data_IF_878620411912
#
_entry.id   IF_878620411912
#
_cell.length_a   1.000
_cell.length_b   1.000
_cell.length_c   1.000
_cell.angle_alpha   90.00
_cell.angle_beta   90.00
_cell.angle_gamma   90.00
#
_symmetry.space_group_name_H-M   'P 1'
#
loop_
_entity.id
_entity.type
_entity.pdbx_description
1 polymer ?
#
# COMPACT_ATOMS: atom_id res chain seq x y z
N UNK A 1 -8.15 -1.13 31.07
CA UNK A 1 -7.32 0.41 31.00
C UNK A 1 -7.73 1.37 30.17
N UNK A 2 -7.45 2.82 30.22
CA UNK A 2 -7.42 3.69 28.85
C UNK A 2 -6.55 2.81 27.89
N UNK A 3 -6.89 3.29 26.58
CA UNK A 3 -5.86 3.25 25.58
C UNK A 3 -5.01 3.92 25.70
N UNK A 4 -3.73 3.20 25.47
CA UNK A 4 -2.53 3.69 25.38
C UNK A 4 -1.82 4.52 23.86
N UNK A 5 -2.48 3.89 22.94
CA UNK A 5 -2.16 3.90 22.17
C UNK A 5 -3.44 4.14 20.65
N UNK A 6 -3.11 4.04 19.27
CA UNK A 6 -3.48 4.10 18.28
C UNK A 6 -2.55 3.43 17.08
N UNK A 7 -2.94 2.87 16.34
CA UNK A 7 -2.54 2.04 15.23
C UNK A 7 -3.27 2.18 13.68
N UNK A 8 -2.71 2.04 12.57
CA UNK A 8 -3.37 2.56 11.87
C UNK A 8 -2.29 1.66 10.36
N UNK A 9 -3.23 0.92 9.37
CA UNK A 9 -2.03 1.00 8.17
C UNK A 9 -2.69 1.83 7.15
N UNK A 10 -1.75 2.74 6.72
CA UNK A 10 -2.09 3.73 5.49
C UNK A 10 -1.44 2.63 4.24
N UNK A 11 -2.30 2.29 3.57
CA UNK A 11 -2.07 1.09 1.92
C UNK A 11 -1.87 2.60 0.97
N UNK A 12 -1.18 2.46 -0.13
CA UNK A 12 -0.69 3.52 -0.86
C UNK A 12 -1.02 2.85 -2.63
N UNK A 13 -2.21 3.08 -3.20
CA UNK A 13 -2.66 2.41 -4.07
C UNK A 13 -2.37 3.02 -5.25
N UNK A 14 -1.14 2.68 -6.35
CA UNK A 14 -1.33 3.43 -7.46
C UNK A 14 -0.80 2.43 -8.58
N UNK A 15 -1.18 3.05 -9.75
CA UNK A 15 -0.93 2.28 -11.13
C UNK A 15 -0.64 3.55 -11.82
N UNK A 16 0.16 4.33 -13.16
CA UNK A 16 0.23 5.15 -13.79
C UNK A 16 -1.03 4.52 -15.06
N UNK A 17 -1.41 5.65 -15.88
CA UNK A 17 -2.17 5.42 -17.19
C UNK A 17 -1.73 4.13 -17.68
N UNK A 18 -2.26 2.95 -17.85
CA UNK A 18 -1.92 1.93 -18.63
C UNK A 18 -3.11 1.69 -19.33
N UNK A 19 -4.46 2.06 -19.41
CA UNK A 19 -5.40 2.20 -20.36
C UNK A 19 -5.03 2.16 -21.96
N UNK A 20 -5.25 1.33 -22.20
CA UNK A 20 -4.36 1.24 -23.99
C UNK A 20 -2.91 1.51 -24.13
N UNK A 21 -1.78 1.41 -22.85
CA UNK A 21 -1.06 1.57 -23.49
C UNK A 21 0.11 -0.02 -23.90
N UNK A 22 -0.40 -1.13 -24.00
CA UNK A 22 0.11 -2.11 -23.74
C UNK A 22 -1.01 -3.31 -23.40
N UNK A 23 -1.53 -4.86 -23.54
CA UNK A 23 -1.88 -5.75 -22.55
C UNK A 23 -0.67 -6.59 -21.31
N UNK A 24 0.66 -6.87 -22.63
CA UNK A 24 1.33 -7.86 -21.78
C UNK A 24 2.71 -7.39 -22.03
N UNK A 25 3.72 -7.40 -21.85
CA UNK A 25 3.68 -7.39 -20.54
C UNK A 25 3.83 -6.40 -19.44
N UNK A 26 3.22 -5.39 -20.11
CA UNK A 26 3.54 -4.30 -19.04
C UNK A 26 1.80 -3.66 -19.63
N UNK A 27 1.03 -2.51 -19.16
CA UNK A 27 0.15 -1.69 -19.58
C UNK A 27 -0.94 -2.38 -18.34
N UNK A 28 -2.32 -2.49 -19.14
CA UNK A 28 -3.57 -3.17 -18.80
C UNK A 28 -3.50 -4.07 -17.77
N UNK A 29 -2.64 -5.09 -17.38
CA UNK A 29 -2.59 -6.50 -17.21
C UNK A 29 -1.90 -5.99 -15.63
N UNK A 30 -1.40 -4.84 -15.58
CA UNK A 30 -1.16 -4.61 -14.10
C UNK A 30 -2.19 -3.89 -13.20
N UNK A 31 -3.61 -3.50 -14.42
CA UNK A 31 -4.55 -3.15 -13.08
C UNK A 31 -5.39 -4.26 -13.39
N UNK A 32 -5.29 -5.60 -13.98
CA UNK A 32 -6.28 -6.88 -13.89
C UNK A 32 -5.60 -7.45 -12.59
N UNK A 33 -4.02 -7.54 -12.55
CA UNK A 33 -3.08 -8.42 -11.39
C UNK A 33 -3.59 -7.50 -10.15
N UNK A 34 -3.52 -6.05 -10.09
CA UNK A 34 -3.61 -5.42 -8.78
C UNK A 34 -5.28 -5.44 -8.51
N UNK A 35 -6.32 -5.59 -9.46
CA UNK A 35 -7.58 -6.18 -9.09
C UNK A 35 -8.04 -7.45 -8.68
N UNK A 36 -7.50 -8.31 -9.31
CA UNK A 36 -7.64 -9.72 -8.83
C UNK A 36 -7.20 -10.20 -7.56
N UNK A 37 -5.67 -9.73 -7.51
CA UNK A 37 -4.90 -10.50 -6.31
C UNK A 37 -5.04 -9.34 -5.20
N UNK A 38 -5.08 -8.07 -5.62
CA UNK A 38 -5.54 -7.15 -4.29
C UNK A 38 -6.38 -6.42 -3.93
N UNK A 39 -7.08 -5.39 -4.90
CA UNK A 39 -8.26 -4.80 -4.82
C UNK A 39 -9.43 -5.32 -4.12
N UNK A 40 -10.09 -6.53 -5.00
CA UNK A 40 -10.89 -7.40 -4.30
C UNK A 40 -10.75 -8.25 -3.58
N UNK A 41 -9.22 -9.20 -3.00
CA UNK A 41 -9.30 -9.35 -1.60
C UNK A 41 -9.25 -8.23 -0.49
N UNK A 42 -9.15 -7.90 -0.70
CA UNK A 42 -8.61 -6.52 0.29
C UNK A 42 -10.24 -6.05 0.69
N UNK A 43 -10.83 -5.35 -0.08
CA UNK A 43 -12.38 -5.63 0.16
C UNK A 43 -12.88 -6.37 0.40
N UNK A 44 -12.76 -7.45 0.23
CA UNK A 44 -13.52 -8.96 0.37
C UNK A 44 -13.16 -9.11 2.27
N UNK A 45 -11.79 -8.81 2.87
CA UNK A 45 -11.58 -9.02 4.16
C UNK A 45 -12.22 -8.07 4.67
N UNK A 46 -12.03 -6.58 4.48
CA UNK A 46 -12.87 -5.19 5.33
C UNK A 46 -14.24 -5.86 5.34
N UNK A 47 -15.08 -5.76 4.32
CA UNK A 47 -16.41 -5.88 4.67
C UNK A 47 -16.88 -7.27 5.16
N UNK A 48 -15.97 -8.39 5.42
CA UNK A 48 -16.31 -9.30 6.35
C UNK A 48 -16.05 -9.14 7.53
N UNK A 49 -14.87 -8.38 8.03
CA UNK A 49 -14.55 -8.31 9.11
C UNK A 49 -15.64 -7.05 9.87
N UNK A 50 -15.93 -5.90 8.71
CA UNK A 50 -17.39 -5.27 9.24
C UNK A 50 -18.51 -6.27 9.50
N UNK A 51 -18.83 -6.71 8.96
CA UNK A 51 -20.04 -8.12 8.54
C UNK A 51 -20.35 -8.91 10.33
N UNK A 52 -18.61 -8.97 10.40
CA UNK A 52 -18.36 -9.89 11.88
C UNK A 52 -18.91 -8.60 13.00
N UNK A 53 -19.00 -7.27 12.82
CA UNK A 53 -19.26 -6.65 13.75
C UNK A 53 -18.21 -5.93 14.27
N UNK A 54 -16.70 -6.14 13.76
CA UNK A 54 -15.33 -5.42 14.48
C UNK A 54 -15.07 -4.22 14.13
N UNK A 55 -14.72 -3.46 15.00
CA UNK A 55 -14.15 -2.17 14.71
C UNK A 55 -13.00 -1.47 14.45
N UNK A 56 -13.17 -2.20 12.98
CA UNK A 56 -11.33 -2.40 12.43
C UNK A 56 -11.35 -0.86 11.60
N UNK A 57 -10.26 -0.20 11.26
CA UNK A 57 -10.31 0.77 10.34
C UNK A 57 -8.89 1.15 10.17
N UNK A 58 -8.83 1.33 8.68
CA UNK A 58 -7.89 1.67 7.95
C UNK A 58 -7.77 2.97 6.81
N UNK A 59 -6.51 3.49 6.39
CA UNK A 59 -6.56 4.40 5.53
C UNK A 59 -6.00 3.45 4.03
N UNK A 60 -6.75 4.26 3.17
CA UNK A 60 -5.89 3.37 1.72
C UNK A 60 -5.99 4.67 1.07
N UNK A 61 -5.33 5.50 0.18
CA UNK A 61 -4.63 5.97 -0.64
C UNK A 61 -4.78 5.41 -2.02
N UNK A 62 -6.00 6.22 -2.82
CA UNK A 62 -6.33 5.56 -4.59
C UNK A 62 -5.91 7.10 -5.01
N UNK A 63 -4.48 6.64 -5.73
CA UNK A 63 -4.58 7.68 -6.92
C UNK A 63 -5.62 7.98 -7.54
N UNK A 64 -6.17 9.41 -8.26
CA UNK A 64 -6.84 9.67 -9.29
C UNK A 64 -6.74 9.05 -10.47
N UNK A 65 -5.89 8.72 -11.15
CA UNK A 65 -5.44 7.89 -12.22
C UNK A 65 -6.12 6.86 -12.20
N UNK A 66 -5.45 5.85 -10.89
CA UNK A 66 -6.08 4.72 -10.48
C UNK A 66 -7.43 4.41 -10.78
N UNK A 67 -8.21 5.61 -10.07
CA UNK A 67 -9.72 5.72 -9.89
C UNK A 67 -10.53 5.74 -11.79
N UNK A 68 -9.90 6.45 -12.15
CA UNK A 68 -10.58 7.34 -13.25
C UNK A 68 -9.80 5.75 -14.24
N UNK A 69 -9.10 4.89 -13.99
CA UNK A 69 -9.21 3.72 -15.30
C UNK A 69 -10.10 2.42 -14.69
N UNK A 70 -10.50 2.08 -12.73
CA UNK A 70 -10.58 1.46 -12.22
C UNK A 70 -12.59 1.34 -12.84
N UNK A 71 -12.71 2.67 -12.43
CA UNK A 71 -14.46 3.10 -12.77
C UNK A 71 -14.41 3.25 -14.76
N UNK A 72 -13.50 2.75 -15.68
CA UNK A 72 -13.75 2.97 -16.95
C UNK A 72 -13.82 1.66 -17.57
N UNK A 73 -15.42 1.57 -18.18
CA UNK A 73 -16.02 0.42 -18.48
C UNK A 73 -14.94 -0.46 -19.44
N UNK A 74 -14.49 -0.03 -20.26
CA UNK A 74 -13.40 -1.22 -20.88
C UNK A 74 -12.48 -1.75 -20.32
N UNK A 75 -11.73 -1.29 -18.96
CA UNK A 75 -11.52 -1.84 -18.31
C UNK A 75 -12.06 -2.80 -17.09
N UNK A 76 -12.83 -2.56 -16.87
CA UNK A 76 -14.20 -3.49 -16.19
C UNK A 76 -14.16 -4.50 -16.99
N UNK A 77 -14.14 -4.39 -18.71
CA UNK A 77 -14.59 -5.62 -19.67
C UNK A 77 -13.39 -6.52 -19.65
N UNK A 78 -12.12 -6.13 -19.38
CA UNK A 78 -11.13 -6.45 -19.97
C UNK A 78 -10.38 -7.22 -18.88
N UNK A 79 -10.94 -6.63 -17.45
CA UNK A 79 -10.71 -7.66 -16.06
C UNK A 79 -11.39 -8.58 -16.11
N UNK A 80 -12.70 -9.15 -16.71
CA UNK A 80 -13.05 -9.79 -16.82
C UNK A 80 -12.50 -10.88 -17.66
N UNK A 81 -12.40 -10.71 -18.94
CA UNK A 81 -11.65 -11.28 -20.03
C UNK A 81 -10.51 -12.07 -19.20
N UNK A 82 -9.26 -11.27 -18.51
CA UNK A 82 -8.51 -11.17 -17.88
C UNK A 82 -8.44 -12.44 -16.94
N UNK A 83 -9.59 -12.48 -16.16
CA UNK A 83 -10.06 -13.43 -15.01
C UNK A 83 -10.71 -14.68 -15.59
N UNK A 84 -10.91 -14.91 -17.06
CA UNK A 84 -11.57 -15.79 -17.74
C UNK A 84 -10.92 -16.49 -18.00
N UNK A 85 -9.44 -15.32 -18.60
CA UNK A 85 -8.14 -16.72 -18.91
C UNK A 85 -7.72 -17.43 -18.28
N UNK A 86 -7.18 -16.61 -16.89
CA UNK A 86 -6.57 -17.14 -15.80
C UNK A 86 -7.61 -18.86 -15.27
N UNK A 87 -8.64 -18.21 -15.36
CA UNK A 87 -9.68 -19.60 -15.14
C UNK A 87 -9.47 -20.80 -15.96
N UNK A 88 -9.07 -20.48 -17.36
CA UNK A 88 -8.93 -20.93 -18.35
C UNK A 88 -7.92 -21.71 -18.28
N UNK A 89 -6.85 -21.19 -18.10
CA UNK A 89 -5.59 -21.37 -17.83
C UNK A 89 -5.60 -22.71 -16.82
N UNK A 90 -5.97 -22.57 -15.56
CA UNK A 90 -5.90 -23.29 -14.35
C UNK A 90 -6.66 -24.58 -14.88
N UNK A 91 -7.99 -24.54 -15.18
CA UNK A 91 -8.52 -25.59 -15.23
C UNK A 91 -8.04 -26.41 -16.67
N UNK A 92 -6.91 -26.13 -17.86
CA UNK A 92 -6.04 -26.71 -18.55
C UNK A 92 -4.89 -27.69 -17.65
N UNK A 93 -4.93 -26.44 -16.96
CA UNK A 93 -3.44 -26.89 -15.80
C UNK A 93 -3.93 -28.73 -14.81
N UNK A 94 -5.35 -28.15 -14.32
CA UNK A 94 -5.48 -29.36 -13.92
C UNK A 94 -5.82 -30.75 -14.75
N UNK A 95 -6.05 -30.21 -15.59
CA UNK A 95 -5.89 -31.70 -16.85
C UNK A 95 -4.21 -32.19 -17.16
N UNK A 96 -3.68 -31.07 -17.41
CA UNK A 96 -2.52 -31.24 -17.28
C UNK A 96 -1.41 -32.12 -16.30
N UNK A 97 -1.69 -31.38 -15.30
CA UNK A 97 -1.15 -32.50 -13.98
C UNK A 97 -1.51 -33.25 -13.84
N UNK A 98 -3.12 -34.01 -13.90
CA UNK A 98 -3.31 -34.82 -13.93
C UNK A 98 -2.63 -36.22 -15.03
N UNK A 99 -2.51 -35.93 -15.62
CA UNK A 99 -2.06 -36.77 -17.13
C UNK A 99 -0.27 -36.95 -16.83
N UNK A 100 -0.04 -35.99 -16.23
CA UNK A 100 1.89 -36.11 -15.97
C UNK A 100 1.40 -36.88 -14.71
N UNK A 101 0.77 -37.25 -13.85
CA UNK A 101 0.75 -37.78 -12.75
C UNK A 101 1.34 -37.33 -11.17
N UNK A 102 1.21 -36.02 -11.58
CA UNK A 102 1.33 -34.82 -10.28
C UNK A 102 0.09 -34.50 -9.59
N UNK A 103 -0.58 -35.21 -8.57
CA UNK A 103 -1.71 -34.83 -7.70
C UNK A 103 -1.57 -33.68 -6.88
N UNK A 104 -0.41 -32.97 -6.54
CA UNK A 104 -0.02 -32.28 -5.75
C UNK A 104 -0.71 -30.94 -6.87
N UNK A 105 0.35 -30.90 -7.71
CA UNK A 105 0.01 -30.18 -8.93
C UNK A 105 -1.04 -29.90 -9.24
N UNK A 106 -2.41 -30.65 -9.59
CA UNK A 106 -3.75 -30.61 -10.04
C UNK A 106 -4.41 -29.91 -8.61
N UNK A 107 -4.27 -30.55 -7.73
CA UNK A 107 -4.79 -29.76 -6.41
C UNK A 107 -4.40 -28.22 -6.58
N UNK A 108 -3.21 -27.71 -6.81
CA UNK A 108 -2.90 -26.23 -6.64
C UNK A 108 -3.33 -25.67 -7.58
N UNK A 109 -3.69 -26.31 -9.32
CA UNK A 109 -4.60 -25.65 -10.14
C UNK A 109 -6.16 -25.64 -9.72
N UNK A 110 -6.84 -26.57 -9.06
CA UNK A 110 -8.40 -26.78 -8.87
C UNK A 110 -7.76 -25.80 -7.59
N UNK A 111 -7.11 -24.81 -6.88
CA UNK A 111 -7.19 -23.94 -6.25
C UNK A 111 -7.16 -22.92 -6.60
N UNK A 112 -6.43 -22.95 -7.54
CA UNK A 112 -6.51 -21.25 -8.50
C UNK A 112 -7.80 -21.54 -9.54
N UNK A 113 -8.63 -22.11 -9.86
CA UNK A 113 -9.57 -22.24 -10.61
C UNK A 113 -10.07 -21.38 -9.67
N UNK A 114 -10.73 -22.44 -8.89
CA UNK A 114 -12.03 -21.97 -7.41
C UNK A 114 -11.78 -20.44 -7.20
N UNK A 115 -10.14 -20.35 -6.89
CA UNK A 115 -10.32 -18.60 -6.38
C UNK A 115 -10.45 -17.62 -7.68
N UNK A 116 -9.99 -17.78 -8.95
CA UNK A 116 -10.34 -16.91 -9.85
C UNK A 116 -11.75 -16.55 -10.13
N UNK A 117 -12.38 -18.17 -10.24
CA UNK A 117 -14.32 -18.30 -10.04
C UNK A 117 -14.21 -17.49 -8.83
N UNK A 118 -13.94 -17.03 -7.62
CA UNK A 118 -14.50 -16.83 -6.42
C UNK A 118 -14.52 -14.97 -6.87
N UNK A 119 -13.06 -14.36 -7.67
CA UNK A 119 -12.80 -13.65 -7.55
C UNK A 119 -13.96 -13.07 -8.81
N UNK A 120 -14.25 -13.26 -10.02
CA UNK A 120 -14.94 -13.16 -10.96
C UNK A 120 -16.59 -13.32 -10.34
N UNK A 121 -16.88 -13.65 -9.89
CA UNK A 121 -18.14 -13.93 -9.08
C UNK A 121 -18.19 -13.24 -7.99
N UNK A 122 -17.42 -12.57 -7.27
CA UNK A 122 -17.49 -11.19 -6.30
C UNK A 122 -17.55 -9.79 -6.74
N UNK A 123 -16.87 -9.91 -8.12
CA UNK A 123 -16.54 -8.74 -8.90
C UNK A 123 -17.95 -8.45 -9.59
N UNK A 124 -18.81 -9.53 -10.15
CA UNK A 124 -19.89 -9.39 -10.88
C UNK A 124 -21.07 -8.94 -9.79
N UNK A 125 -20.99 -10.05 -8.94
CA UNK A 125 -22.26 -9.90 -7.77
C UNK A 125 -21.96 -9.25 -6.73
N UNK A 126 -20.86 -9.48 -5.96
CA UNK A 126 -21.25 -8.76 -4.78
C UNK A 126 -20.77 -6.88 -4.88
N UNK A 127 -19.88 -7.01 -5.78
CA UNK A 127 -19.45 -5.21 -6.05
C UNK A 127 -19.85 -5.08 -7.18
N UNK A 128 -21.01 -5.37 -8.06
CA UNK A 128 -21.48 -4.85 -9.68
C UNK A 128 -20.35 -4.39 -10.44
N UNK A 129 -19.85 -4.96 -10.47
CA UNK A 129 -18.55 -4.31 -11.33
C UNK A 129 -17.57 -3.04 -10.80
N UNK A 130 -18.06 -2.66 -9.84
CA UNK A 130 -17.87 -1.42 -9.08
C UNK A 130 -16.73 -1.44 -8.06
N UNK A 131 -15.58 -1.96 -7.91
CA UNK A 131 -14.28 -1.76 -7.04
C UNK A 131 -14.44 -0.58 -6.45
N UNK A 132 -14.88 0.78 -7.03
CA UNK A 132 -14.29 2.24 -6.39
C UNK A 132 -16.35 2.00 -5.31
N UNK A 133 -17.04 1.58 -6.01
CA UNK A 133 -18.18 1.69 -5.13
C UNK A 133 -18.42 1.07 -3.92
N UNK A 134 -17.35 -0.54 -3.92
CA UNK A 134 -17.20 -1.29 -2.75
C UNK A 134 -15.73 -0.69 -2.02
N UNK A 135 -15.05 0.40 -1.99
CA UNK A 135 -14.18 1.37 -0.97
C UNK A 135 -15.28 2.37 -0.62
N UNK A 136 -15.90 3.04 -1.37
CA UNK A 136 -16.51 4.25 -1.15
C UNK A 136 -17.96 3.55 0.17
N UNK A 137 -18.33 2.73 -0.22
CA UNK A 137 -18.97 1.96 1.12
C UNK A 137 -18.66 2.15 2.00
N UNK A 138 -17.21 1.01 2.30
CA UNK A 138 -16.09 1.06 3.19
C UNK A 138 -16.57 2.42 4.17
N UNK A 139 -15.97 3.39 3.57
CA UNK A 139 -15.95 5.11 3.49
C UNK A 139 -17.14 5.38 4.51
N UNK A 140 -18.74 5.20 3.86
CA UNK A 140 -19.23 5.75 4.38
C UNK A 140 -19.52 4.79 5.54
N UNK A 141 -19.52 3.69 5.80
CA UNK A 141 -19.61 2.76 6.47
C UNK A 141 -18.31 3.06 8.17
N UNK A 142 -17.46 3.99 7.70
CA UNK A 142 -15.98 3.91 8.83
C UNK A 142 -15.29 3.27 8.70
N UNK A 143 -15.65 2.63 7.92
CA UNK A 143 -14.40 1.14 8.01
C UNK A 143 -12.86 1.44 7.49
N UNK A 144 -13.00 2.49 6.29
CA UNK A 144 -11.95 2.82 5.65
C UNK A 144 -12.03 4.58 5.63
N UNK A 145 -10.97 4.70 5.94
CA UNK A 145 -10.47 6.24 5.18
C UNK A 145 -9.76 6.57 4.20
N UNK A 146 -10.53 6.99 2.85
CA UNK A 146 -9.73 6.92 1.36
C UNK A 146 -9.37 8.59 1.48
N UNK A 147 -8.16 8.43 0.98
CA UNK A 147 -6.78 9.50 1.31
C UNK A 147 -6.86 9.97 -0.49
N UNK A 148 -6.66 11.30 -1.26
CA UNK A 148 -6.06 11.11 -2.47
C UNK A 148 -4.97 11.50 -2.65
N UNK A 149 -4.86 11.55 -3.75
CA UNK A 149 -3.09 12.18 -4.26
C UNK A 149 -3.14 13.26 -5.38
N UNK A 150 -2.15 13.32 -5.68
CA UNK A 150 -2.16 14.42 -6.74
C UNK A 150 -2.69 13.83 -8.28
N UNK A 151 -2.93 14.23 -9.14
CA UNK A 151 -3.90 13.43 -10.51
C UNK A 151 -3.34 12.53 -10.80
N UNK A 152 -1.92 12.82 -11.37
CA UNK A 152 -1.09 11.70 -11.90
C UNK A 152 0.31 10.88 -11.07
N UNK A 153 -0.01 11.16 -10.25
CA UNK A 153 1.29 11.03 -9.40
C UNK A 153 2.36 11.82 -9.34
N UNK A 154 2.15 13.16 -10.14
CA UNK A 154 3.31 13.61 -10.25
C UNK A 154 4.26 13.65 -9.16
N UNK A 155 5.48 14.07 -9.48
CA UNK A 155 6.71 14.49 -8.49
C UNK A 155 6.33 15.88 -8.11
N UNK A 156 5.60 16.52 -7.07
CA UNK A 156 5.01 17.84 -6.89
C UNK A 156 6.18 18.44 -6.59
N UNK A 157 7.28 18.41 -5.85
CA UNK A 157 8.44 19.22 -5.21
C UNK A 157 9.17 19.56 -6.48
N UNK A 158 9.41 19.08 -7.41
CA UNK A 158 10.24 19.34 -8.82
C UNK A 158 9.32 19.80 -10.11
N UNK A 159 7.67 20.19 -9.59
CA UNK A 159 7.06 20.69 -10.92
C UNK A 159 7.54 21.91 -10.85
N UNK A 160 7.90 22.58 -12.55
CA UNK A 160 8.18 23.55 -12.96
C UNK A 160 7.74 25.13 -12.19
N UNK A 161 6.11 24.92 -12.53
CA UNK A 161 5.21 25.81 -11.82
C UNK A 161 4.52 25.73 -10.57
N UNK A 162 4.12 26.85 -9.52
CA UNK A 162 3.05 26.60 -9.08
C UNK A 162 1.38 26.42 -9.72
N UNK A 163 1.10 26.74 -10.76
CA UNK A 163 -0.06 26.41 -11.97
C UNK A 163 0.04 24.74 -11.69
N UNK A 164 0.88 24.35 -11.97
CA UNK A 164 1.14 22.78 -12.35
C UNK A 164 1.00 22.05 -11.41
N UNK A 165 1.38 22.64 -9.94
CA UNK A 165 1.21 22.11 -8.64
C UNK A 165 -0.24 21.87 -8.41
N UNK A 166 -0.63 23.11 -8.49
CA UNK A 166 -2.44 23.56 -8.14
C UNK A 166 -3.40 22.82 -9.24
N UNK A 167 -2.78 22.68 -10.34
CA UNK A 167 -3.66 21.71 -11.38
C UNK A 167 -3.74 20.26 -10.90
N UNK A 168 -2.25 19.69 -10.25
CA UNK A 168 -2.32 18.27 -9.90
C UNK A 168 -3.08 17.99 -8.36
N UNK A 169 -3.31 19.05 -8.05
CA UNK A 169 -4.39 18.88 -6.63
C UNK A 169 -5.55 19.40 -6.95
N UNK A 170 -6.08 20.04 -7.82
CA UNK A 170 -7.23 20.18 -8.03
C UNK A 170 -8.08 18.95 -8.60
N UNK A 171 -7.11 18.65 -9.42
CA UNK A 171 -7.97 17.66 -10.85
C UNK A 171 -8.02 16.09 -9.93
N UNK A 172 -6.97 15.76 -8.78
CA UNK A 172 -7.15 14.79 -7.99
C UNK A 172 -8.58 15.23 -6.88
N UNK A 173 -8.73 16.09 -6.27
CA UNK A 173 -9.68 16.59 -5.54
C UNK A 173 -11.32 16.50 -6.53
N UNK A 174 -10.91 17.11 -7.59
CA UNK A 174 -12.43 16.54 -8.70
C UNK A 174 -12.37 15.65 -8.86
N UNK A 175 -11.53 14.28 -9.39
CA UNK A 175 -11.57 12.85 -9.33
C UNK A 175 -12.66 12.32 -8.37
N UNK A 176 -11.70 12.47 -6.81
CA UNK A 176 -12.11 12.00 -5.75
C UNK A 176 -13.78 12.26 -5.34
N UNK A 177 -13.85 13.68 -5.75
CA UNK A 177 -15.37 13.97 -5.28
C UNK A 177 -16.25 13.21 -6.20
N UNK A 178 -16.18 12.97 -7.44
CA UNK A 178 -16.74 12.15 -8.46
C UNK A 178 -17.17 10.90 -7.89
N UNK A 179 -16.15 10.26 -7.56
CA UNK A 179 -15.66 8.65 -6.83
C UNK A 179 -16.45 8.02 -5.87
N UNK A 180 -16.56 9.19 -4.97
CA UNK A 180 -16.50 9.13 -3.26
C UNK A 180 -17.44 10.12 -2.80
N UNK A 181 -17.97 11.22 -3.64
CA UNK A 181 -19.49 11.89 -3.08
C UNK A 181 -18.91 12.88 -1.93
N UNK A 182 -17.76 12.91 -1.78
CA UNK A 182 -17.36 13.74 -0.78
C UNK A 182 -15.96 14.88 -0.49
N UNK A 183 -15.65 15.44 -0.57
CA UNK A 183 -14.20 16.31 -0.48
C UNK A 183 -13.32 15.14 0.45
N UNK A 184 -12.19 15.12 -0.13
CA UNK A 184 -10.88 14.41 1.01
C UNK A 184 -10.35 15.11 1.86
N UNK A 185 -9.74 14.77 3.36
CA UNK A 185 -9.36 15.35 4.08
C UNK A 185 -8.33 15.23 4.18
N UNK A 186 -7.64 14.27 3.39
CA UNK A 186 -5.90 13.97 3.44
C UNK A 186 -5.33 13.36 2.35
N UNK A 187 -4.36 13.85 2.11
CA UNK A 187 -3.90 13.05 0.80
C UNK A 187 -2.01 12.48 0.96
N UNK A 188 -2.08 11.52 0.24
CA UNK A 188 -1.09 10.66 0.19
C UNK A 188 -0.25 11.69 -1.20
N UNK A 189 0.99 12.78 -0.06
CA UNK A 189 1.82 13.40 -1.43
C UNK A 189 2.50 12.00 -2.47
N UNK A 190 2.35 11.94 -3.65
CA UNK A 190 3.49 11.25 -4.46
C UNK A 190 5.06 10.99 -4.00
N UNK A 191 5.31 9.43 -3.47
CA UNK A 191 6.45 9.38 -3.01
C UNK A 191 6.63 10.18 -2.09
N UNK A 192 5.81 10.43 -1.24
CA UNK A 192 6.37 10.98 0.34
C UNK A 192 6.73 12.49 0.10
N UNK A 193 7.01 12.96 -1.36
CA UNK A 193 7.73 13.78 -1.52
C UNK A 193 7.45 15.28 -0.97
N UNK A 194 8.03 15.65 0.27
CA UNK A 194 8.04 16.92 0.28
C UNK A 194 8.76 18.48 -0.45
N UNK A 195 8.27 19.40 0.21
CA UNK A 195 9.47 20.66 -0.16
C UNK A 195 8.99 21.60 1.12
N UNK A 196 9.61 22.38 1.48
CA UNK A 196 9.35 23.37 2.31
C UNK A 196 9.47 24.63 1.26
N UNK A 197 9.25 26.05 1.81
CA UNK A 197 9.22 27.09 0.71
C UNK A 197 10.60 27.65 0.20
N UNK A 198 11.18 28.17 -0.58
CA UNK A 198 12.24 28.25 -1.15
C UNK A 198 12.28 28.95 -2.35
N UNK A 199 13.40 29.49 -2.59
CA UNK A 199 13.96 30.73 -3.24
C UNK A 199 14.35 30.10 -4.66
N UNK A 200 14.05 29.86 -5.77
CA UNK A 200 14.13 29.66 -7.09
C UNK A 200 15.19 30.06 -7.58
N UNK A 201 16.07 29.92 -8.25
CA UNK A 201 16.93 30.10 -9.33
C UNK A 201 16.87 31.97 -9.90
N UNK A 202 15.82 31.81 -10.65
CA UNK A 202 14.74 32.91 -10.70
C UNK A 202 15.17 33.96 -9.58
N UNK A 203 15.05 33.98 -8.53
CA UNK A 203 14.74 34.94 -7.34
C UNK A 203 13.25 34.54 -6.78
N UNK A 204 12.02 34.07 -7.47
CA UNK A 204 11.28 33.25 -7.16
C UNK A 204 10.97 32.68 -5.81
N UNK A 205 9.91 33.32 -5.08
CA UNK A 205 9.91 32.60 -3.91
C UNK A 205 8.92 32.03 -3.85
N UNK A 206 8.97 30.20 -3.95
CA UNK A 206 8.24 29.47 -4.18
C UNK A 206 7.67 28.39 -2.80
N UNK A 207 6.26 28.58 -2.52
CA UNK A 207 5.75 28.22 -1.13
C UNK A 207 5.94 27.26 -0.81
N UNK A 208 5.98 26.64 0.58
CA UNK A 208 5.89 24.94 0.81
C UNK A 208 4.90 24.33 0.34
N UNK A 209 4.85 23.10 0.38
CA UNK A 209 3.79 22.19 -0.16
C UNK A 209 2.61 21.65 0.71
N UNK A 210 2.88 22.50 1.94
CA UNK A 210 1.83 22.31 3.00
C UNK A 210 0.87 23.87 2.78
N UNK A 211 0.68 24.92 2.08
CA UNK A 211 0.36 26.10 1.87
C UNK A 211 -0.50 25.97 0.93
N UNK A 212 -0.13 24.93 -0.32
CA UNK A 212 -1.07 24.47 -1.51
C UNK A 212 -1.70 23.25 -1.13
N UNK A 213 -1.66 22.81 0.24
CA UNK A 213 -2.47 21.41 0.52
C UNK A 213 -3.74 22.75 1.63
N UNK A 214 -3.22 23.66 2.38
CA UNK A 214 -3.72 23.96 3.23
C UNK A 214 -5.08 25.06 2.40
N UNK A 215 -4.29 25.60 1.24
CA UNK A 215 -5.58 26.45 0.18
C UNK A 215 -6.70 25.47 -0.35
N UNK A 216 -6.67 24.50 -0.37
CA UNK A 216 -7.45 23.36 -0.82
C UNK A 216 -8.43 22.33 -0.18
N UNK A 217 -8.05 22.85 1.27
CA UNK A 217 -8.73 22.11 2.41
C UNK A 217 -7.72 20.54 2.77
N UNK A 218 -7.32 20.43 1.96
CA UNK A 218 -6.19 19.49 3.05
C UNK A 218 -5.21 19.02 4.43
N UNK A 219 -6.18 19.07 5.01
CA UNK A 219 -5.16 18.87 6.71
C UNK A 219 -4.59 17.87 6.91
N UNK A 220 -4.05 16.50 6.19
CA UNK A 220 -3.62 16.34 6.52
C UNK A 220 -2.59 15.08 5.58
N UNK A 221 -1.48 14.95 5.29
CA UNK A 221 -0.48 14.04 4.50
C UNK A 221 0.62 12.87 5.56
N UNK A 222 1.25 12.17 5.00
CA UNK A 222 2.04 11.26 5.04
C UNK A 222 3.74 11.57 4.35
N UNK A 223 4.23 11.33 5.55
CA UNK A 223 6.13 11.50 5.20
C UNK A 223 6.99 10.70 5.64
N UNK A 224 8.21 10.51 5.31
CA UNK A 224 9.02 9.27 5.77
C UNK A 224 9.68 9.87 6.90
N UNK A 225 9.80 8.43 7.82
CA UNK A 225 10.77 8.90 8.78
C UNK A 225 11.30 9.61 9.41
N UNK A 226 13.03 10.01 8.57
CA UNK A 226 13.48 10.58 8.68
C UNK A 226 13.11 12.38 8.46
N UNK A 227 12.37 12.25 7.90
CA UNK A 227 11.22 13.88 7.75
C UNK A 227 11.01 14.07 9.04
N UNK A 228 10.86 13.90 10.10
CA UNK A 228 10.50 13.51 11.90
C UNK A 228 11.22 14.10 12.36
N UNK A 229 11.82 12.75 12.30
CA UNK A 229 12.87 11.84 13.65
C UNK A 229 14.48 13.06 12.82
N UNK A 230 14.83 13.23 11.92
CA UNK A 230 15.80 13.74 11.48
C UNK A 230 17.01 12.39 11.30
N UNK A 231 18.40 13.12 11.02
CA UNK A 231 19.03 11.48 10.53
C UNK A 231 19.18 10.99 8.98
N UNK A 232 19.42 10.15 9.25
CA UNK A 232 20.02 9.17 7.92
C UNK A 232 18.29 8.61 7.09
N UNK A 233 18.10 8.94 5.94
CA UNK A 233 16.83 8.50 5.16
C UNK A 233 16.98 6.88 5.30
N UNK A 234 15.91 6.41 5.82
CA UNK A 234 16.10 4.38 6.12
C UNK A 234 15.43 4.22 4.71
N UNK A 235 15.54 2.99 4.57
CA UNK A 235 14.74 2.85 3.11
C UNK A 235 15.73 2.77 1.88
N UNK A 236 15.21 2.52 0.46
CA UNK A 236 15.52 2.79 -0.92
C UNK A 236 16.57 4.05 -1.30
N UNK A 237 16.17 5.08 0.26
CA UNK A 237 17.00 6.49 -0.32
C UNK A 237 17.62 6.40 0.76
N UNK A 238 18.35 5.43 1.76
CA UNK A 238 19.55 5.42 2.41
C UNK A 238 20.39 4.23 1.45
N UNK A 239 20.04 3.91 0.43
CA UNK A 239 20.76 2.61 -0.10
C UNK A 239 20.74 1.48 0.20
N UNK A 240 20.03 0.92 1.51
CA UNK A 240 19.77 -0.29 1.63
C UNK A 240 18.64 -0.86 0.67
N UNK A 241 19.08 -2.08 -0.09
CA UNK A 241 18.84 -2.75 -0.76
C UNK A 241 17.22 -3.18 -0.16
N UNK A 242 15.88 -2.96 -0.76
CA UNK A 242 14.62 -2.56 -0.12
C UNK A 242 14.06 -3.38 -1.43
N UNK A 243 13.14 -4.64 -1.51
CA UNK A 243 12.69 -5.93 -2.20
C UNK A 243 13.55 -6.25 -3.01
N UNK A 244 12.62 -7.27 -4.00
CA UNK A 244 13.66 -7.98 -4.74
C UNK A 244 14.60 -7.51 -5.59
N UNK A 245 14.40 -6.10 -5.83
CA UNK A 245 15.34 -5.16 -7.08
C UNK A 245 16.63 -5.24 -6.82
N UNK A 246 17.34 -5.89 -5.58
CA UNK A 246 18.52 -5.33 -4.95
C UNK A 246 19.82 -4.88 -6.01
N UNK A 247 19.53 -4.89 -7.23
CA UNK A 247 20.57 -4.80 -7.97
C UNK A 247 21.01 -3.73 -8.87
N UNK A 248 20.10 -2.36 -8.92
CA UNK A 248 20.38 -1.15 -9.16
C UNK A 248 21.11 -0.38 -9.18
N UNK A 249 22.65 -0.64 -9.86
CA UNK A 249 23.46 0.45 -9.32
C UNK A 249 23.48 1.57 -9.50
N UNK A 250 23.44 2.57 -8.68
CA UNK A 250 23.03 4.22 -8.98
C UNK A 250 23.99 5.17 -9.60
N UNK A 251 23.68 5.95 -10.41
CA UNK A 251 24.74 7.18 -10.57
C UNK A 251 24.77 7.71 -10.17
N UNK A 252 23.99 8.14 -8.93
CA UNK A 252 23.83 9.14 -8.15
C UNK A 252 24.07 8.52 -6.44
N UNK A 253 25.18 8.91 -5.92
CA UNK A 253 25.07 8.60 -4.27
C UNK A 253 24.58 10.06 -3.69
N UNK A 254 23.26 9.91 -3.04
CA UNK A 254 22.87 10.76 -2.53
C UNK A 254 24.01 11.38 -1.26
N UNK A 255 25.04 12.51 -0.94
CA UNK A 255 25.47 12.66 0.02
C UNK A 255 25.31 12.88 1.56
N UNK A 256 25.55 11.82 2.48
CA UNK A 256 25.19 11.34 3.37
C UNK A 256 25.58 12.01 4.35
N UNK A 257 26.02 13.11 4.13
CA UNK A 257 27.00 14.05 5.34
C UNK A 257 26.62 15.08 5.49
N UNK A 258 24.85 15.54 5.48
CA UNK A 258 24.02 16.30 5.45
C UNK A 258 23.02 16.42 6.31
N UNK A 259 22.64 14.92 6.97
CA UNK A 259 21.60 14.63 7.91
C UNK A 259 22.10 15.64 9.29
N UNK A 260 21.41 16.09 9.21
CA UNK A 260 21.27 16.79 11.08
C UNK A 260 20.21 16.29 11.64
N UNK A 261 21.20 16.45 13.00
CA UNK A 261 19.71 15.81 13.95
C UNK A 261 19.01 17.11 14.35
N UNK A 262 17.71 17.03 14.40
CA UNK A 262 16.44 18.17 14.63
C UNK A 262 17.44 18.24 16.65
N UNK A 263 17.77 19.93 16.30
CA UNK A 263 17.48 20.14 18.02
C UNK A 263 16.89 19.99 19.24
N UNK A 264 15.77 19.51 18.49
CA UNK A 264 14.39 18.83 19.50
C UNK A 264 14.20 17.54 19.41
N UNK A 265 14.28 16.41 19.87
CA UNK A 265 14.19 14.84 19.44
C UNK A 265 12.48 14.82 19.17
N UNK A 266 11.87 14.23 18.32
CA UNK A 266 10.60 14.28 17.56
C UNK A 266 10.83 13.04 17.46
N UNK A 267 9.79 12.26 17.05
CA UNK A 267 9.28 10.78 17.39
C UNK A 267 7.78 10.42 16.41
N UNK A 268 7.94 9.57 15.57
CA UNK A 268 7.07 8.96 14.71
C UNK A 268 5.50 8.93 15.28
N UNK A 269 5.56 8.49 16.37
CA UNK A 269 4.80 7.92 17.36
C UNK A 269 3.32 9.37 17.54
N UNK A 270 3.71 10.50 16.97
CA UNK A 270 3.05 12.22 17.15
C UNK A 270 3.04 12.44 15.90
N UNK A 271 1.99 12.77 15.63
CA UNK A 271 1.16 14.20 14.07
C UNK A 271 1.79 15.12 15.09
N UNK A 272 2.29 15.85 14.00
CA UNK A 272 3.00 17.20 13.74
C UNK A 272 2.25 18.26 12.52
N UNK A 273 1.49 19.47 13.60
CA UNK A 273 1.68 20.78 12.33
C UNK A 273 2.78 20.95 11.71
N UNK A 274 2.60 21.13 10.14
CA UNK A 274 3.41 21.45 9.64
C UNK A 274 3.58 23.25 9.50
N UNK A 275 4.67 23.84 9.96
CA UNK A 275 5.40 25.82 10.13
C UNK A 275 5.02 25.80 8.52
N UNK A 276 4.22 26.88 8.15
CA UNK A 276 4.64 27.59 6.48
C UNK A 276 5.92 28.58 7.02
N UNK A 277 6.92 28.13 6.10
CA UNK A 277 8.14 28.61 5.85
C UNK A 277 7.98 29.65 4.60
N UNK A 278 7.11 29.99 4.35
CA UNK A 278 7.36 31.05 3.21
C UNK A 278 7.60 32.33 3.79
N UNK A 279 8.52 32.92 3.11
CA UNK A 279 9.12 34.89 3.88
C UNK A 279 7.63 35.27 4.12
N UNK A 280 7.44 36.12 5.13
CA UNK A 280 6.47 36.68 5.16
C UNK A 280 5.26 36.47 5.81
N UNK A 281 5.17 35.14 6.05
CA UNK A 281 4.20 34.52 6.49
C UNK A 281 4.21 34.57 8.40
N UNK A 282 3.57 35.00 8.91
CA UNK A 282 3.06 34.85 10.53
C UNK A 282 2.28 34.15 10.57
N UNK A 283 2.71 32.96 11.11
CA UNK A 283 2.06 32.04 12.21
C UNK A 283 2.63 30.85 12.54
N UNK A 284 2.37 30.03 13.58
CA UNK A 284 3.01 28.93 14.78
C UNK A 284 2.58 27.68 13.95
N UNK A 285 1.72 27.54 12.45
CA UNK A 285 1.53 26.64 11.12
C UNK A 285 0.71 26.85 10.19
N UNK A 286 0.63 26.12 9.33
CA UNK A 286 0.17 26.42 7.71
C UNK A 286 -1.40 25.44 8.36
N UNK A 287 -1.91 25.01 9.42
CA UNK A 287 -2.91 23.96 9.99
C UNK A 287 -3.07 22.72 9.09
N UNK A 288 -1.66 22.32 8.20
CA UNK A 288 -1.56 20.84 7.83
C UNK A 288 -0.46 19.77 8.82
N UNK A 289 -1.54 19.06 9.21
CA UNK A 289 -0.51 17.88 9.45
C UNK A 289 0.11 16.94 8.95
N UNK A 290 1.65 16.70 9.42
CA UNK A 290 1.88 15.42 9.26
C UNK A 290 2.12 14.50 9.57
N UNK A 291 2.19 13.12 9.05
CA UNK A 291 2.10 11.80 10.31
C UNK A 291 2.84 10.95 9.35
N UNK A 292 4.41 10.64 10.05
CA UNK A 292 5.82 10.06 9.64
C UNK A 292 5.49 8.24 10.33
N UNK A 293 6.12 7.84 8.82
CA UNK A 293 5.96 6.49 8.72
C UNK A 293 6.55 5.61 10.13
N UNK A 294 6.17 4.94 10.48
CA UNK A 294 7.00 4.05 11.40
C UNK A 294 7.95 3.12 11.05
N UNK A 295 9.43 3.64 11.47
CA UNK A 295 10.31 3.11 10.76
C UNK A 295 10.00 1.01 11.63
N UNK A 296 10.03 0.94 12.51
CA UNK A 296 9.91 -0.53 13.49
C UNK A 296 8.82 -1.49 12.20
N UNK A 297 7.73 -0.90 12.20
CA UNK A 297 6.66 -1.54 12.26
C UNK A 297 6.71 -1.80 10.27
N UNK A 298 7.48 -0.64 9.32
CA UNK A 298 7.76 -0.70 8.25
C UNK A 298 9.16 -1.61 8.00
N UNK A 299 9.78 -2.23 8.54
CA UNK A 299 10.88 -2.53 8.27
C UNK A 299 10.37 -4.20 8.57
N UNK A 300 9.43 -4.83 9.86
CA UNK A 300 8.96 -5.70 9.90
C UNK A 300 8.30 -6.31 9.02
N UNK A 301 8.15 -5.71 7.78
CA UNK A 301 7.19 -6.49 6.39
C UNK A 301 7.91 -6.09 5.49
N UNK A 302 8.76 -4.85 5.19
CA UNK A 302 9.49 -4.77 3.75
C UNK A 302 10.86 -5.46 3.81
N UNK A 303 11.83 -5.47 4.51
CA UNK A 303 13.18 -6.36 5.12
C UNK A 303 12.98 -7.08 4.35
N UNK A 304 14.30 -7.48 3.19
CA UNK A 304 14.78 -8.57 2.48
C UNK A 304 15.18 -9.42 3.54
N UNK A 305 15.76 -9.49 4.26
CA UNK A 305 16.38 -10.21 5.17
C UNK A 305 15.41 -11.36 6.38
N UNK A 306 14.49 -10.26 6.49
CA UNK A 306 13.96 -10.72 8.12
C UNK A 306 12.17 -10.22 8.18
N UNK A 307 11.93 -9.46 6.58
CA UNK A 307 10.52 -9.24 6.36
C UNK A 307 9.76 -10.74 6.37
N UNK A 308 8.60 -10.30 6.58
CA UNK A 308 7.38 -11.68 6.43
C UNK A 308 7.39 -11.83 4.78
N UNK A 309 6.86 -11.30 4.37
CA UNK A 309 7.48 -11.44 2.60
C UNK A 309 8.33 -12.65 2.10
N UNK A 310 9.17 -13.03 3.15
CA UNK A 310 10.49 -13.79 2.58
C UNK A 310 10.02 -15.20 3.31
N UNK A 311 9.13 -15.46 3.95
CA UNK A 311 8.71 -16.89 4.66
C UNK A 311 8.65 -17.66 3.84
N UNK A 312 9.32 -18.89 4.15
CA UNK A 312 9.90 -19.95 3.04
C UNK A 312 8.16 -20.34 2.33
N UNK A 313 7.52 -20.91 3.31
CA UNK A 313 6.59 -21.04 2.94
C UNK A 313 5.24 -20.80 2.24
N UNK A 314 5.42 -19.82 2.18
CA UNK A 314 4.87 -18.42 1.35
C UNK A 314 4.84 -18.41 -0.32
N UNK A 315 3.74 -18.15 -1.24
CA UNK A 315 4.12 -18.23 -3.04
C UNK A 315 5.41 -17.79 -3.19
N UNK A 316 6.37 -18.50 -4.30
CA UNK A 316 7.17 -17.50 -4.83
C UNK A 316 6.65 -16.49 -6.02
N UNK A 317 6.81 -15.73 -5.94
CA UNK A 317 5.94 -14.80 -7.21
C UNK A 317 7.07 -14.83 -8.17
N UNK A 318 8.09 -15.25 -8.11
CA UNK A 318 8.59 -15.26 -9.73
C UNK A 318 9.13 -16.31 -10.64
N UNK A 319 8.59 -17.48 -9.66
CA UNK A 319 8.27 -18.64 -10.14
C UNK A 319 6.86 -19.07 -11.45
N UNK A 320 6.94 -18.62 -12.58
CA UNK A 320 5.40 -18.82 -12.96
C UNK A 320 5.71 -19.59 -13.94
N UNK A 321 4.48 -21.07 -13.73
CA UNK A 321 4.76 -22.01 -14.68
C UNK A 321 4.62 -21.69 -16.49
N UNK A 322 5.47 -22.70 -17.41
CA UNK A 322 5.67 -22.19 -18.76
C UNK A 322 4.58 -22.19 -19.57
N UNK A 323 3.36 -22.80 -19.43
CA UNK A 323 2.03 -23.08 -20.09
C UNK A 323 1.43 -22.08 -19.67
N UNK A 324 0.89 -22.17 -18.60
CA UNK A 324 -0.52 -21.09 -18.48
C UNK A 324 -0.05 -19.72 -17.45
N UNK A 325 1.87 -19.49 -17.02
CA UNK A 325 1.67 -18.63 -16.37
C UNK A 325 1.11 -18.55 -14.94
N UNK A 326 0.96 -19.36 -14.30
CA UNK A 326 0.45 -19.53 -12.88
C UNK A 326 1.62 -19.83 -12.23
N UNK A 327 1.33 -19.32 -10.81
CA UNK A 327 2.55 -19.73 -9.93
C UNK A 327 2.18 -20.56 -8.70
N UNK A 328 2.88 -21.76 -8.49
CA UNK A 328 2.80 -22.96 -8.14
C UNK A 328 3.83 -23.42 -6.75
N UNK A 329 4.79 -22.50 -7.24
CA UNK A 329 5.62 -22.62 -5.74
C UNK A 329 5.47 -22.23 -4.72
N UNK A 330 6.26 -21.96 -3.74
CA UNK A 330 6.98 -21.57 -2.44
C UNK A 330 8.24 -21.38 -2.38
N UNK A 331 8.39 -20.08 -1.61
CA UNK A 331 9.49 -19.32 -1.37
C UNK A 331 11.01 -20.52 -1.38
N UNK A 332 10.69 -21.32 -0.57
CA UNK A 332 11.08 -22.47 -0.20
C UNK A 332 12.58 -22.32 0.80
N UNK A 333 13.07 -21.13 0.41
CA UNK A 333 14.67 -20.49 1.04
C UNK A 333 15.14 -19.32 0.43
N UNK A 334 15.76 -18.47 1.27
CA UNK A 334 16.38 -17.06 0.85
C UNK A 334 17.42 -17.25 -0.20
N UNK A 335 17.74 -18.28 -0.58
CA UNK A 335 18.88 -18.28 -1.78
C UNK A 335 18.37 -20.03 -2.65
N UNK A 336 17.54 -20.55 -2.41
CA UNK A 336 17.34 -21.42 -3.56
C UNK A 336 16.98 -21.01 -4.96
N UNK A 337 17.54 -21.60 -5.93
CA UNK A 337 17.10 -21.20 -7.36
C UNK A 337 15.98 -21.76 -7.85
N UNK A 338 15.26 -20.78 -8.82
CA UNK A 338 14.04 -21.18 -9.25
C UNK A 338 13.83 -22.77 -9.25
N UNK A 339 14.46 -23.11 -10.08
CA UNK A 339 14.62 -25.18 -10.62
C UNK A 339 14.41 -25.85 -9.51
N UNK A 340 14.76 -24.81 -8.30
CA UNK A 340 14.62 -26.12 -7.11
C UNK A 340 13.79 -25.40 -6.11
N UNK A 341 12.93 -24.48 -5.97
CA UNK A 341 11.45 -24.18 -5.85
C UNK A 341 10.60 -25.37 -5.56
N UNK A 342 9.92 -25.53 -4.31
CA UNK A 342 9.46 -26.88 -3.68
C UNK A 342 7.94 -26.04 -4.59
N UNK A 343 7.23 -26.65 -4.31
CA UNK A 343 5.41 -26.74 -4.21
C UNK A 343 4.88 -26.36 -3.21
N UNK A 344 4.16 -25.02 -3.69
CA UNK A 344 3.10 -24.40 -2.42
C UNK A 344 2.16 -24.99 -2.12
N UNK A 345 2.15 -24.66 -0.59
CA UNK A 345 0.82 -25.42 0.51
C UNK A 345 0.16 -24.65 0.60
N UNK A 346 -1.22 -24.15 0.92
CA UNK A 346 -1.37 -23.28 1.10
C UNK A 346 -2.18 -22.91 2.53
N UNK A 347 -2.27 -24.19 3.15
CA UNK A 347 -2.51 -25.09 4.55
C UNK A 347 -1.27 -24.35 5.31
N UNK A 348 -0.02 -24.04 4.98
CA UNK A 348 1.33 -24.22 5.74
C UNK A 348 1.09 -22.35 5.54
N UNK A 349 1.30 -21.89 4.18
CA UNK A 349 1.24 -20.54 4.39
C UNK A 349 0.12 -19.71 5.38
N UNK A 350 -1.20 -20.50 5.25
CA UNK A 350 -2.27 -20.03 6.39
C UNK A 350 -1.61 -20.13 7.69
N UNK A 351 -1.56 -21.15 8.33
CA UNK A 351 -0.95 -21.18 9.57
C UNK A 351 0.54 -19.92 9.70
N UNK A 352 1.15 -19.87 8.66
CA UNK A 352 2.23 -18.67 8.90
C UNK A 352 1.88 -17.41 8.84
N UNK A 353 0.71 -16.73 8.36
CA UNK A 353 -0.55 -16.06 8.17
C UNK A 353 -0.38 -15.47 9.56
N UNK A 354 -1.33 -16.56 10.40
CA UNK A 354 -1.42 -16.73 11.49
C UNK A 354 -0.47 -16.37 12.86
N UNK A 355 0.96 -17.02 12.14
CA UNK A 355 1.96 -16.67 13.32
C UNK A 355 2.65 -15.35 12.75
N UNK A 356 2.80 -14.88 11.88
CA UNK A 356 2.76 -13.38 11.64
C UNK A 356 1.73 -12.51 12.37
N UNK A 357 0.88 -12.48 11.67
CA UNK A 357 0.06 -11.33 12.48
C UNK A 357 -0.10 -11.67 13.60
N UNK A 358 0.30 -12.78 14.24
CA UNK A 358 0.24 -12.51 16.42
C UNK A 358 1.26 -11.85 16.34
N UNK A 359 2.43 -11.76 15.93
CA UNK A 359 3.88 -11.21 15.97
C UNK A 359 3.64 -9.74 15.89
N UNK A 360 3.09 -9.51 14.48
CA UNK A 360 2.87 -8.22 13.84
C UNK A 360 1.56 -6.97 15.14
N UNK A 361 0.64 -7.71 15.81
CA UNK A 361 -0.10 -7.53 16.81
C UNK A 361 0.19 -6.71 17.72
N UNK A 362 1.75 -8.15 18.12
CA UNK A 362 2.52 -7.92 19.80
C UNK A 362 3.17 -6.74 19.29
N UNK A 363 4.31 -6.69 18.44
CA UNK A 363 4.96 -5.75 18.01
C UNK A 363 4.31 -3.91 18.15
N UNK A 364 3.02 -4.10 17.45
CA UNK A 364 2.09 -2.82 17.97
C UNK A 364 1.94 -2.41 19.35
N UNK A 365 1.78 -3.46 19.91
CA UNK A 365 1.15 -3.40 21.37
C UNK A 365 2.06 -2.65 22.00
N UNK A 366 3.69 -4.04 22.10
CA UNK A 366 4.69 -3.84 22.85
C UNK A 366 5.54 -2.15 22.41
N UNK A 367 5.28 -1.30 21.05
CA UNK A 367 5.81 -0.18 20.97
C UNK A 367 4.96 0.87 21.42
N UNK A 368 3.35 0.34 21.42
CA UNK A 368 2.69 2.13 22.15
C UNK A 368 2.96 1.77 23.24
N UNK A 369 2.79 0.47 24.56
CA UNK A 369 2.99 0.44 25.51
C UNK A 369 4.50 1.17 26.01
N UNK A 370 5.89 0.69 25.39
CA UNK A 370 6.73 1.31 25.59
C UNK A 370 7.07 2.84 25.81
N UNK A 371 6.61 3.05 24.70
CA UNK A 371 6.43 4.98 24.19
C UNK A 371 5.12 5.66 25.48
N UNK A 372 4.41 5.11 25.66
CA UNK A 372 3.41 5.41 26.51
C UNK A 372 4.31 5.21 28.17
N UNK A 373 5.14 4.43 28.34
CA UNK A 373 5.49 3.89 29.65
C UNK A 373 6.79 4.93 29.81
N UNK A 374 7.58 5.10 28.43
CA UNK A 374 8.56 6.20 28.61
C UNK A 374 8.01 7.87 28.46
N UNK A 375 6.74 8.15 28.53
CA UNK A 375 6.57 9.87 27.94
C UNK A 375 5.21 10.06 28.36
N UNK A 376 4.36 9.27 29.23
CA UNK A 376 2.99 9.14 29.47
C UNK A 376 1.93 9.60 28.25
N UNK A 377 2.32 9.66 27.31
CA UNK A 377 1.64 9.83 25.87
C UNK A 377 0.84 9.37 25.21
N UNK A 378 -0.60 9.57 24.44
CA UNK A 378 -0.69 8.53 23.51
C UNK A 378 0.08 8.46 22.20
N UNK A 379 0.24 7.37 21.87
CA UNK A 379 1.17 7.26 20.67
C UNK A 379 0.15 6.64 19.72
N UNK A 380 0.73 7.34 18.66
CA UNK A 380 -0.06 6.54 17.36
C UNK A 380 0.82 6.02 16.25
N UNK A 381 0.75 4.81 15.63
CA UNK A 381 1.89 4.68 15.20
C UNK A 381 0.88 3.95 13.82
N UNK A 382 1.55 4.60 12.37
CA UNK A 382 1.37 4.77 11.18
C UNK A 382 2.18 3.75 10.21
N UNK A 383 1.39 2.76 9.62
CA UNK A 383 2.43 1.52 8.61
C UNK A 383 2.12 1.65 7.39
N UNK A 384 2.78 2.28 6.54
CA UNK A 384 2.59 3.44 5.02
C UNK A 384 3.06 1.80 4.64
N UNK A 385 2.34 1.78 3.71
CA UNK A 385 3.16 0.48 2.12
C UNK A 385 2.24 0.30 1.09
N UNK A 386 2.72 0.64 -0.12
CA UNK A 386 2.36 0.15 -1.02
C UNK A 386 1.50 -0.76 -0.75
N UNK A 387 0.12 -0.65 -1.51
CA UNK A 387 -1.25 -1.65 -1.38
C UNK A 387 -0.70 -2.82 -1.75
N UNK A 388 -0.10 -3.15 -3.29
CA UNK A 388 -0.25 -4.34 -4.14
C UNK A 388 1.15 -5.12 -3.39
N UNK A 389 1.68 -4.34 -2.58
CA UNK A 389 2.32 -5.53 -1.48
C UNK A 389 1.65 -6.57 -1.11
N UNK A 390 0.13 -6.34 -0.71
CA UNK A 390 -0.47 -7.07 -0.17
C UNK A 390 -1.69 -7.87 -1.36
N UNK A 391 -1.47 -9.10 -1.67
CA UNK A 391 -1.95 -9.98 -2.54
C UNK A 391 -1.17 -10.55 -3.52
N UNK A 392 -0.23 -9.52 -4.29
CA UNK A 392 -0.06 -9.35 -5.79
C UNK A 392 1.46 -9.54 -5.27
N UNK A 393 2.40 -9.02 -5.12
CA UNK A 393 4.11 -9.53 -4.79
C UNK A 393 3.99 -10.39 -3.25
N UNK A 394 3.37 -10.32 -2.22
CA UNK A 394 3.09 -11.36 -1.27
C UNK A 394 1.46 -11.65 -1.19
N UNK A 395 1.74 -13.17 -1.45
CA UNK A 395 0.20 -13.55 -1.88
C UNK A 395 -0.44 -13.29 -0.89
N UNK A 396 -0.17 -14.08 0.35
CA UNK A 396 -0.98 -14.00 1.83
C UNK A 396 -1.16 -12.74 2.33
N UNK A 397 -0.31 -11.76 2.00
CA UNK A 397 -0.62 -10.11 2.55
C UNK A 397 -1.98 -9.99 2.90
N UNK A 398 -2.70 -9.53 2.00
CA UNK A 398 -4.14 -9.35 2.14
C UNK A 398 -4.61 -10.17 3.73
N UNK A 399 -4.30 -11.83 3.90
CA UNK A 399 -5.33 -12.43 4.64
C UNK A 399 -4.39 -12.17 6.13
N UNK A 400 -3.26 -11.75 6.16
CA UNK A 400 -2.63 -10.85 7.31
C UNK A 400 -2.60 -10.01 7.90
N UNK A 401 -3.18 -8.81 6.37
CA UNK A 401 -4.23 -7.55 6.99
C UNK A 401 -5.42 -7.68 7.77
N UNK A 402 -6.03 -8.61 7.11
CA UNK A 402 -7.27 -9.03 7.74
C UNK A 402 -6.92 -9.79 9.00
N UNK A 403 -5.91 -10.52 9.51
CA UNK A 403 -6.00 -11.57 10.78
C UNK A 403 -5.50 -10.12 12.17
N UNK A 404 -4.34 -9.48 10.86
CA UNK A 404 -3.78 -8.10 12.10
C UNK A 404 -4.94 -7.49 12.82
N UNK A 405 -5.71 -7.00 11.99
CA UNK A 405 -7.13 -6.30 12.26
C UNK A 405 -7.86 -6.87 13.24
N UNK A 406 -8.19 -8.31 13.04
CA UNK A 406 -9.15 -8.66 13.71
C UNK A 406 -8.51 -9.25 15.31
N UNK A 407 -6.98 -9.25 15.59
CA UNK A 407 -6.76 -9.61 16.81
C UNK A 407 -6.61 -8.20 17.54
N UNK A 408 -6.06 -6.96 16.57
CA UNK A 408 -5.98 -5.58 17.55
C UNK A 408 -7.58 -5.14 17.95
N UNK A 409 -8.42 -5.45 16.80
CA UNK A 409 -9.79 -4.91 17.45
C UNK A 409 -10.20 -5.99 18.39
N UNK A 410 -9.63 -6.83 18.58
CA UNK A 410 -10.36 -7.64 20.20
C UNK A 410 -9.09 -7.32 21.01
N UNK A 411 -8.43 -6.26 21.23
CA UNK A 411 -6.94 -6.10 22.30
C UNK A 411 -7.56 -5.41 22.75
N UNK A 412 -7.89 -5.15 24.32
CA UNK A 412 -8.41 -3.90 24.79
C UNK A 412 -6.80 -3.19 25.46
N UNK A 413 -5.47 -3.63 25.08
CA UNK A 413 -4.44 -2.63 25.19
C UNK A 413 -4.40 -1.82 23.85
#
# INVERSE_FOLDING_TARGET
MAPVGAFTFVLHSHLPYCRRAGRWPHGEEWLHEGGAETYIPLLNGLTDLHEEGLPVRLTIGLTPVLCEQLADPLVQAHFEVYVEEKLTAAEGDVSRFQEEGNPHAAYLATFYRDWYAGILRVFRERYGRDILGGFRRLQEAGVVEVVTCAATHGYLPLLGTDAAVRGQLKAGIGSYRRHFGRGPRAIWLPECAYRPAYVAPDGTVRPGLERFLAEVGLGCFFVETHTIEGGRPVGKAAGEAIGPYGAIKRNYVVPLERFELPDRPRTTYQPYYVVDTTPGVVGEHSGVAAIGRNNRTGMQVWSADWGYPGDFDYREFHKKDHVSGLQYWRVTGARVDLGHKDWYHPDWAQNKVGEHARHFAWLVADLLEQYHAETGRFGLIASNYDTELFGHWWSEGVDWIREVLRILAGSDR
#
